data_IF_268885446416
#
_entry.id   IF_268885446416
#
_cell.length_a   1.000
_cell.length_b   1.000
_cell.length_c   1.000
_cell.angle_alpha   90.00
_cell.angle_beta   90.00
_cell.angle_gamma   90.00
#
_symmetry.space_group_name_H-M   'P 1'
#
loop_
_entity.id
_entity.type
_entity.pdbx_description
1 polymer ?
#
# COMPACT_ATOMS: atom_id res chain seq x y z
N UNK A 1 -10.28 32.28 3.78
CA UNK A 1 -9.89 31.55 4.96
C UNK A 1 -8.94 30.38 4.37
N UNK A 2 -7.80 30.28 4.73
CA UNK A 2 -7.23 28.78 4.45
C UNK A 2 -7.63 27.77 5.63
N UNK A 3 -8.55 27.07 5.07
CA UNK A 3 -9.11 25.92 6.19
C UNK A 3 -7.47 25.11 6.73
N UNK A 4 -7.66 25.22 7.84
CA UNK A 4 -6.38 24.44 8.98
C UNK A 4 -6.49 22.84 8.73
N UNK A 5 -6.61 22.21 7.53
CA UNK A 5 -6.08 21.00 7.39
C UNK A 5 -5.75 20.10 8.83
N UNK A 6 -6.46 19.41 9.58
CA UNK A 6 -6.26 18.79 10.96
C UNK A 6 -4.85 18.06 11.14
N UNK A 7 -4.13 19.02 12.43
CA UNK A 7 -2.73 18.01 12.10
C UNK A 7 -2.91 16.70 12.34
N UNK A 8 -1.97 15.94 11.50
CA UNK A 8 -1.74 14.64 12.03
C UNK A 8 -0.95 14.70 12.65
N UNK A 9 -1.20 14.62 13.91
CA UNK A 9 -0.06 13.56 15.16
C UNK A 9 0.76 12.18 14.57
N UNK A 10 1.58 11.94 14.90
CA UNK A 10 2.26 10.55 14.33
C UNK A 10 1.86 9.76 15.03
N UNK A 11 0.37 8.98 14.77
CA UNK A 11 0.03 7.65 15.23
C UNK A 11 0.40 6.37 15.03
N UNK A 12 1.22 5.94 16.22
CA UNK A 12 1.55 4.61 15.29
C UNK A 12 0.69 3.62 13.60
N UNK A 13 1.71 3.40 13.23
CA UNK A 13 0.86 2.72 11.95
C UNK A 13 -0.18 1.58 12.75
N UNK A 14 -1.47 1.60 11.75
CA UNK A 14 -2.64 0.96 12.43
C UNK A 14 -2.41 -0.27 11.85
N UNK A 15 -1.80 -0.44 10.48
CA UNK A 15 -1.40 -2.16 10.62
C UNK A 15 -0.25 -2.16 10.22
N UNK A 16 -0.02 -3.64 10.86
CA UNK A 16 1.71 -4.38 10.48
C UNK A 16 1.51 -4.39 8.77
N UNK A 17 0.38 -5.13 8.51
CA UNK A 17 1.14 -5.27 6.80
C UNK A 17 -0.36 -5.15 6.28
N UNK A 18 0.04 -4.27 5.16
CA UNK A 18 -1.46 -4.17 4.10
C UNK A 18 -0.95 -4.55 2.92
N UNK A 19 -2.15 -5.13 2.47
CA UNK A 19 -2.18 -6.39 1.12
C UNK A 19 -2.60 -5.34 0.17
N UNK A 20 -2.28 -4.90 -1.13
CA UNK A 20 -3.02 -4.64 -2.11
C UNK A 20 -3.05 -5.04 -3.41
N UNK A 21 -4.64 -5.82 -3.63
CA UNK A 21 -4.69 -6.48 -4.49
C UNK A 21 -5.33 -5.79 -5.90
N UNK A 22 -4.30 -5.45 -6.72
CA UNK A 22 -4.65 -4.83 -7.61
C UNK A 22 -3.71 -2.94 -8.03
N UNK A 23 -2.92 -3.31 -8.50
CA UNK A 23 -1.97 -2.13 -7.81
C UNK A 23 -2.15 -1.15 -9.65
N UNK A 24 -3.53 -0.31 -9.56
CA UNK A 24 -4.08 0.83 -10.53
C UNK A 24 -3.74 2.06 -9.85
N UNK A 25 -4.83 2.84 -10.46
CA UNK A 25 -4.59 4.14 -10.32
C UNK A 25 -4.86 4.37 -8.39
N UNK A 26 -5.99 3.75 -8.14
CA UNK A 26 -6.57 3.83 -6.78
C UNK A 26 -5.60 2.84 -5.66
N UNK A 27 -4.86 1.46 -6.26
CA UNK A 27 -4.22 0.99 -5.43
C UNK A 27 -2.90 1.48 -5.29
N UNK A 28 -2.19 2.07 -6.25
CA UNK A 28 -1.19 2.80 -6.29
C UNK A 28 -0.97 4.14 -5.09
N UNK A 29 -2.48 5.09 -5.21
CA UNK A 29 -2.76 6.00 -4.59
C UNK A 29 -2.87 5.60 -2.86
N UNK A 30 -3.66 4.23 -2.63
CA UNK A 30 -3.48 4.31 -1.37
C UNK A 30 -1.98 3.99 -0.86
N UNK A 31 -1.23 2.96 -1.68
CA UNK A 31 -0.30 2.66 -1.16
C UNK A 31 0.99 3.85 -0.92
N UNK A 32 0.79 5.12 -1.51
CA UNK A 32 1.57 6.51 -1.38
C UNK A 32 1.14 6.99 -0.08
N UNK A 33 -0.37 6.80 0.26
CA UNK A 33 -0.97 7.89 1.08
C UNK A 33 -0.61 6.71 2.28
N UNK A 34 -0.66 5.51 2.75
CA UNK A 34 -0.35 4.97 3.71
C UNK A 34 1.14 4.73 3.59
N UNK A 35 2.05 5.08 2.94
CA UNK A 35 3.35 5.50 3.26
C UNK A 35 3.71 6.95 3.73
N UNK A 36 3.08 8.06 3.20
CA UNK A 36 2.89 9.55 3.38
C UNK A 36 2.27 9.77 4.87
N UNK A 37 1.49 8.95 5.60
CA UNK A 37 0.69 8.87 6.34
C UNK A 37 1.13 7.88 7.69
N UNK A 38 2.09 7.09 7.38
CA UNK A 38 2.69 6.01 8.33
C UNK A 38 1.42 4.88 8.60
N UNK A 39 0.39 5.26 8.17
CA UNK A 39 -0.77 4.16 8.78
C UNK A 39 -0.14 2.30 8.21
N UNK A 40 0.75 2.65 7.48
CA UNK A 40 0.84 0.44 7.66
C UNK A 40 2.68 0.37 7.37
N UNK A 41 3.01 -0.59 8.13
CA UNK A 41 4.93 -0.80 8.39
C UNK A 41 4.91 -1.27 7.57
N UNK A 42 4.03 -2.79 6.24
CA UNK A 42 4.83 -3.02 5.68
C UNK A 42 3.44 -3.22 4.28
N UNK A 43 3.97 -3.05 3.52
CA UNK A 43 2.67 -2.65 2.29
C UNK A 43 3.13 -3.83 1.18
N UNK A 44 2.15 -4.88 0.90
CA UNK A 44 2.68 -6.24 -0.05
C UNK A 44 1.68 -5.87 -0.95
N UNK A 45 2.01 -5.83 -2.25
CA UNK A 45 1.44 -5.61 -3.82
C UNK A 45 1.29 -7.09 -4.18
N UNK A 46 0.37 -6.77 -5.47
CA UNK A 46 0.11 -7.83 -6.52
C UNK A 46 -0.96 -7.18 -7.45
N UNK A 47 -0.48 -7.65 -8.18
CA UNK A 47 -1.45 -7.43 -9.65
C UNK A 47 -1.67 -7.89 -11.09
N UNK A 48 -2.65 -8.42 -11.84
CA UNK A 48 -2.92 -9.35 -12.71
C UNK A 48 -1.88 -9.52 -13.70
N UNK A 49 -1.45 -8.31 -14.21
CA UNK A 49 -0.12 -8.48 -15.07
C UNK A 49 0.96 -8.57 -14.15
N UNK A 50 2.08 -9.48 -14.86
CA UNK A 50 3.40 -9.12 -14.70
C UNK A 50 4.14 -7.87 -14.92
N UNK A 51 3.63 -7.30 -15.75
CA UNK A 51 4.06 -5.91 -16.39
C UNK A 51 3.93 -5.00 -15.34
N UNK A 52 2.85 -4.57 -14.86
CA UNK A 52 2.22 -3.96 -13.83
C UNK A 52 3.19 -4.06 -12.44
N UNK A 53 3.42 -5.56 -11.98
CA UNK A 53 4.31 -5.76 -10.90
C UNK A 53 5.54 -5.63 -10.78
N UNK A 54 6.12 -5.49 -12.20
CA UNK A 54 7.66 -5.01 -12.43
C UNK A 54 7.69 -4.03 -12.47
N UNK A 55 6.54 -2.57 -12.49
CA UNK A 55 6.38 -1.31 -12.67
C UNK A 55 6.35 -0.80 -11.29
N UNK A 56 5.82 -1.54 -10.41
CA UNK A 56 5.14 -1.39 -8.86
C UNK A 56 6.76 -1.25 -7.84
N UNK A 57 7.38 -2.24 -8.74
CA UNK A 57 8.14 -2.68 -7.64
C UNK A 57 9.54 -1.64 -8.20
N UNK A 58 9.94 -1.29 -9.35
CA UNK A 58 11.00 -0.36 -10.04
C UNK A 58 10.05 1.40 -9.46
N UNK A 59 8.85 0.97 -9.13
CA UNK A 59 8.51 2.74 -8.23
C UNK A 59 8.47 2.56 -7.11
N UNK A 60 9.04 1.62 -6.63
CA UNK A 60 9.20 1.53 -4.64
C UNK A 60 8.13 1.86 -4.62
N UNK A 61 6.58 0.94 -5.01
CA UNK A 61 5.50 1.47 -4.06
C UNK A 61 4.81 0.26 -3.29
N UNK A 62 5.80 -0.76 -2.96
CA UNK A 62 5.25 -1.86 -1.93
C UNK A 62 6.82 -2.42 -1.70
N UNK A 63 6.81 -2.88 -0.38
CA UNK A 63 7.99 -3.11 0.53
C UNK A 63 7.86 -4.57 -0.19
N UNK A 64 6.95 -5.41 -0.74
CA UNK A 64 6.81 -6.67 -1.08
C UNK A 64 5.95 -6.56 -2.89
N UNK A 65 6.36 -7.53 -3.63
CA UNK A 65 5.78 -7.80 -4.86
C UNK A 65 4.96 -9.44 -5.21
N UNK A 66 4.43 -9.79 -5.24
CA UNK A 66 3.89 -11.18 -4.76
C UNK A 66 2.95 -11.57 -6.47
N UNK A 67 3.05 -12.76 -6.75
CA UNK A 67 2.36 -13.13 -7.97
C UNK A 67 0.85 -13.26 -7.83
N UNK A 68 0.67 -13.91 -6.71
CA UNK A 68 -0.64 -14.23 -6.25
C UNK A 68 -1.46 -13.42 -5.14
N UNK A 69 -2.83 -13.54 -5.24
CA UNK A 69 -3.61 -12.82 -4.48
C UNK A 69 -3.71 -13.35 -2.82
N UNK A 70 -3.12 -14.57 -3.16
CA UNK A 70 -3.49 -15.50 -1.96
C UNK A 70 -2.25 -15.35 -1.19
N UNK A 71 -0.64 -14.98 -1.84
CA UNK A 71 0.44 -14.73 -1.06
C UNK A 71 0.27 -13.51 -0.91
N UNK A 72 -0.08 -12.29 -1.37
CA UNK A 72 -0.31 -10.81 -0.72
C UNK A 72 -1.23 -10.56 0.63
N UNK A 73 -2.20 -11.44 0.86
CA UNK A 73 -3.13 -11.85 1.55
C UNK A 73 -2.89 -12.37 2.94
N UNK A 74 -1.35 -13.37 2.82
CA UNK A 74 -1.05 -14.28 3.46
C UNK A 74 -0.49 -13.26 4.96
N UNK A 75 -0.99 -13.18 6.26
CA UNK A 75 -0.63 -12.22 6.97
C UNK A 75 -0.71 -10.92 7.57
N UNK A 76 -2.07 -10.72 6.02
CA UNK A 76 -2.32 -9.36 6.27
C UNK A 76 -3.56 -8.96 7.04
N UNK A 77 -3.11 -7.73 7.81
CA UNK A 77 -4.14 -7.29 8.68
C UNK A 77 -5.02 -6.47 8.06
N UNK A 78 -4.69 -6.05 7.08
CA UNK A 78 -5.85 -5.55 5.75
C UNK A 78 -5.76 -5.44 4.60
N UNK A 79 -6.57 -5.96 4.10
CA UNK A 79 -6.59 -6.52 2.43
C UNK A 79 -7.64 -5.46 2.11
N UNK A 80 -7.14 -5.05 0.56
CA UNK A 80 -7.79 -4.25 -0.03
C UNK A 80 -7.85 -4.54 -1.65
#
# INVERSE_FOLDING_TARGET
MPSARPSVSPRAPIFNRLALIGMGLIGSSIARAARAQGTARFIVATARSAATRRRVAELGLADQVVETNAAAAEGADLVI
#
